data_IF_814640522999
#
_entry.id   IF_814640522999
#
_cell.length_a   1.000
_cell.length_b   1.000
_cell.length_c   1.000
_cell.angle_alpha   90.00
_cell.angle_beta   90.00
_cell.angle_gamma   90.00
#
_symmetry.space_group_name_H-M   'P 1'
#
loop_
_entity.id
_entity.type
_entity.pdbx_description
1 polymer ?
#
# COMPACT_ATOMS: atom_id res chain seq x y z
N UNK A 1 0.56 -14.89 -1.57
CA UNK A 1 0.20 -13.43 -1.12
C UNK A 1 -0.69 -12.90 -0.51
N UNK A 2 -1.94 -12.88 -1.34
CA UNK A 2 -3.03 -12.41 -0.78
C UNK A 2 -3.58 -12.48 0.42
N UNK A 3 -3.46 -13.77 0.94
CA UNK A 3 -3.85 -14.12 2.00
C UNK A 3 -2.78 -13.54 3.20
N UNK A 4 -1.67 -13.11 3.02
CA UNK A 4 -0.16 -12.35 3.51
C UNK A 4 -0.79 -10.57 3.72
N UNK A 5 -1.11 -10.46 2.03
CA UNK A 5 -1.44 -9.25 2.08
C UNK A 5 -3.06 -8.92 3.22
N UNK A 6 -4.20 -9.96 3.41
CA UNK A 6 -5.27 -9.92 3.86
C UNK A 6 -5.17 -9.68 5.29
N UNK A 7 -3.82 -10.30 6.21
CA UNK A 7 -3.56 -10.08 7.39
C UNK A 7 -3.03 -8.53 7.39
N UNK A 8 -2.38 -8.07 6.61
CA UNK A 8 -1.34 -7.02 7.09
C UNK A 8 -2.20 -5.66 6.50
N UNK A 9 -3.16 -5.80 5.84
CA UNK A 9 -4.47 -5.02 5.41
C UNK A 9 -5.70 -4.83 6.17
N UNK A 10 -5.79 -3.46 5.88
CA UNK A 10 -7.22 -3.14 6.25
C UNK A 10 -7.91 -3.16 5.23
N UNK A 11 -9.29 -3.18 5.35
CA UNK A 11 -10.52 -3.63 4.03
C UNK A 11 -10.19 -2.81 3.18
N UNK A 12 -9.95 -1.39 3.11
CA UNK A 12 -9.74 -0.04 1.65
C UNK A 12 -8.35 -0.29 1.49
N UNK A 13 -7.56 -0.82 2.11
CA UNK A 13 -6.28 -0.91 1.35
C UNK A 13 -6.23 -2.02 0.83
N UNK A 14 -7.01 -3.43 1.15
CA UNK A 14 -7.17 -4.36 0.66
C UNK A 14 -7.70 -4.55 -0.88
N UNK A 15 -8.97 -3.42 -0.96
CA UNK A 15 -9.12 -3.12 -2.23
C UNK A 15 -8.33 -2.57 -3.47
N UNK A 16 -7.24 -2.02 -2.98
CA UNK A 16 -6.36 -1.50 -3.69
C UNK A 16 -5.11 -2.37 -4.09
N UNK A 17 -4.77 -3.47 -3.15
CA UNK A 17 -3.73 -4.27 -3.52
C UNK A 17 -4.48 -4.68 -4.35
N UNK A 18 -5.95 -5.79 -4.58
CA UNK A 18 -6.46 -6.13 -5.83
C UNK A 18 -6.64 -5.50 -7.04
N UNK A 19 -7.01 -4.19 -7.24
CA UNK A 19 -6.69 -3.11 -8.32
C UNK A 19 -4.79 -3.22 -8.87
N UNK A 20 -4.04 -2.98 -8.13
CA UNK A 20 -2.84 -2.98 -8.40
C UNK A 20 -2.38 -5.04 -9.03
N UNK A 21 -3.30 -5.97 -8.31
CA UNK A 21 -2.89 -7.26 -9.48
C UNK A 21 -3.41 -7.28 -10.96
N UNK A 22 -4.57 -6.38 -10.53
CA UNK A 22 -5.78 -6.43 -11.64
C UNK A 22 -5.18 -5.58 -12.51
N UNK A 23 -4.36 -4.46 -12.76
CA UNK A 23 -3.49 -3.61 -13.20
C UNK A 23 -2.25 -4.09 -13.93
N UNK A 24 -1.67 -5.19 -13.28
CA UNK A 24 -0.48 -6.21 -13.17
C UNK A 24 -0.87 -6.91 -14.19
N UNK A 25 -2.02 -7.52 -14.57
CA UNK A 25 -2.70 -8.64 -15.03
C UNK A 25 -2.96 -7.90 -16.32
N UNK A 26 -3.20 -6.44 -17.01
CA UNK A 26 -3.84 -5.88 -17.84
C UNK A 26 -5.08 -6.44 -18.06
N UNK A 27 -5.74 -6.66 -16.90
CA UNK A 27 -7.33 -6.99 -16.62
C UNK A 27 -8.14 -5.38 -16.15
N UNK A 28 -7.05 -3.98 -15.92
CA UNK A 28 -7.20 -3.04 -15.42
C UNK A 28 -6.08 -1.88 -15.85
N UNK A 29 -6.50 -0.94 -16.42
CA UNK A 29 -5.64 0.09 -17.01
C UNK A 29 -4.55 0.45 -16.47
N UNK A 30 -3.41 0.79 -16.63
CA UNK A 30 -2.33 1.53 -16.35
C UNK A 30 -2.13 2.66 -16.46
N UNK A 31 -2.79 3.97 -15.88
CA UNK A 31 -2.83 5.05 -16.35
C UNK A 31 -1.57 6.14 -15.67
N UNK A 32 -0.90 5.86 -14.74
CA UNK A 32 0.32 6.39 -14.52
C UNK A 32 1.39 5.46 -14.64
N UNK A 33 2.35 6.40 -15.93
CA UNK A 33 4.01 5.34 -16.14
C UNK A 33 4.72 5.63 -15.08
N UNK A 34 4.82 6.48 -14.29
CA UNK A 34 5.66 6.22 -12.64
C UNK A 34 5.32 4.60 -11.97
N UNK A 35 3.94 4.66 -12.14
CA UNK A 35 3.57 3.59 -11.39
C UNK A 35 4.09 2.23 -11.94
N UNK A 36 4.16 2.44 -13.16
CA UNK A 36 4.55 1.03 -14.12
C UNK A 36 6.12 0.97 -13.67
N UNK A 37 6.98 1.82 -13.54
CA UNK A 37 8.56 1.41 -13.11
C UNK A 37 8.23 0.74 -11.24
N UNK A 38 7.21 1.23 -11.28
CA UNK A 38 7.27 0.16 -9.29
C UNK A 38 7.41 -0.80 -9.62
N UNK A 39 6.61 -1.32 -10.89
CA UNK A 39 6.30 -3.06 -10.71
C UNK A 39 7.30 -3.67 -10.98
N UNK A 40 9.14 -3.15 -11.43
CA UNK A 40 9.91 -3.68 -11.33
C UNK A 40 10.38 -4.89 -11.69
N UNK A 41 9.59 -4.73 -13.09
CA UNK A 41 9.52 -6.35 -14.10
C UNK A 41 8.63 -7.16 -13.57
N UNK A 42 7.43 -7.51 -12.81
CA UNK A 42 6.76 -8.03 -12.23
C UNK A 42 5.62 -8.32 -13.66
N UNK A 43 5.55 -9.86 -13.67
CA UNK A 43 4.38 -10.31 -14.73
C UNK A 43 3.79 -11.60 -14.36
N UNK A 44 2.46 -11.01 -14.98
CA UNK A 44 1.91 -12.41 -14.81
C UNK A 44 1.45 -13.23 -16.22
N UNK A 45 2.60 -14.53 -15.65
CA UNK A 45 2.37 -15.25 -16.71
C UNK A 45 1.30 -16.42 -16.09
N UNK A 46 0.19 -16.63 -16.81
CA UNK A 46 -0.95 -17.33 -16.67
C UNK A 46 -1.74 -17.34 -15.07
N UNK A 47 -1.34 -18.17 -14.09
CA UNK A 47 -1.58 -17.92 -12.66
C UNK A 47 -0.29 -17.43 -11.96
N UNK A 48 0.85 -17.59 -12.83
CA UNK A 48 2.12 -17.30 -12.07
C UNK A 48 2.07 -16.34 -11.90
N UNK A 49 3.19 -15.58 -10.85
CA UNK A 49 3.81 -14.03 -10.48
C UNK A 49 5.09 -14.58 -10.99
N UNK A 50 6.07 -13.63 -11.63
CA UNK A 50 7.08 -14.04 -11.63
C UNK A 50 7.90 -12.61 -12.81
N UNK A 51 9.16 -12.71 -12.66
CA UNK A 51 9.71 -11.60 -13.70
C UNK A 51 9.70 -11.63 -14.91
N UNK A 52 10.21 -10.61 -15.56
CA UNK A 52 9.97 -10.36 -17.12
C UNK A 52 11.40 -11.16 -17.43
N UNK A 53 11.49 -11.66 -18.48
CA UNK A 53 12.65 -12.69 -19.14
C UNK A 53 13.80 -11.43 -19.00
N UNK A 54 13.97 -10.39 -19.54
CA UNK A 54 14.97 -9.93 -19.53
C UNK A 54 15.91 -8.93 -18.06
N UNK A 55 14.94 -9.29 -17.40
CA UNK A 55 15.54 -9.14 -15.79
C UNK A 55 15.79 -10.30 -15.41
N UNK A 56 15.30 -11.66 -15.53
CA UNK A 56 15.46 -12.91 -15.53
C UNK A 56 17.16 -13.08 -16.14
N UNK A 57 17.10 -12.65 -17.02
CA UNK A 57 18.18 -13.03 -18.10
C UNK A 57 19.70 -12.03 -17.60
N UNK A 58 19.39 -10.72 -17.07
CA UNK A 58 20.60 -9.64 -16.53
C UNK A 58 20.84 -9.94 -15.23
N UNK A 59 20.10 -9.33 -13.96
CA UNK A 59 20.85 -9.22 -12.93
C UNK A 59 19.30 -9.32 -11.85
N UNK A 60 19.08 -10.53 -11.94
CA UNK A 60 17.33 -10.81 -11.04
C UNK A 60 17.94 -10.11 -9.46
N UNK A 61 18.65 -10.61 -8.95
CA UNK A 61 19.05 -10.30 -7.76
C UNK A 61 19.19 -8.70 -7.55
N UNK A 62 19.44 -7.88 -8.31
CA UNK A 62 19.70 -6.60 -7.77
C UNK A 62 17.81 -6.01 -7.74
N UNK A 63 17.01 -6.70 -8.09
CA UNK A 63 15.29 -6.17 -8.58
C UNK A 63 15.45 -6.55 -6.92
N UNK A 64 15.53 -7.58 -5.85
CA UNK A 64 15.37 -8.23 -4.74
C UNK A 64 15.93 -7.04 -3.83
N UNK A 65 17.63 -6.31 -4.23
CA UNK A 65 17.51 -5.46 -3.49
C UNK A 65 17.43 -4.15 -3.41
N UNK A 66 17.21 -3.65 -4.52
CA UNK A 66 16.15 -2.28 -4.70
C UNK A 66 14.75 -2.73 -4.26
N UNK A 67 14.05 -3.92 -4.32
CA UNK A 67 13.11 -3.78 -3.64
C UNK A 67 12.89 -3.63 -2.20
N UNK A 68 13.94 -4.40 -1.59
CA UNK A 68 14.32 -4.08 -0.07
C UNK A 68 14.61 -2.51 0.27
N UNK A 69 15.27 -1.86 -0.70
CA UNK A 69 15.48 -0.34 -0.46
C UNK A 69 14.56 0.74 -0.61
N UNK A 70 13.30 0.28 -1.81
CA UNK A 70 12.41 0.95 -1.78
C UNK A 70 11.26 0.60 -0.60
N UNK A 71 11.25 -0.45 -0.02
CA UNK A 71 10.26 -0.84 1.25
C UNK A 71 11.27 -0.38 2.66
N UNK A 72 12.27 0.01 2.62
CA UNK A 72 12.86 0.76 3.29
C UNK A 72 12.54 3.25 3.22
N UNK A 73 12.36 3.24 2.34
CA UNK A 73 12.22 4.12 1.56
C UNK A 73 10.73 4.26 2.16
N UNK A 74 9.67 3.16 2.14
CA UNK A 74 8.42 3.68 2.22
C UNK A 74 8.04 3.11 3.86
N UNK A 75 8.46 2.91 4.59
CA UNK A 75 8.65 2.59 5.98
C UNK A 75 9.03 4.14 6.52
N UNK A 76 9.97 4.74 6.13
CA UNK A 76 10.35 6.47 6.45
C UNK A 76 9.32 7.12 6.01
N UNK A 77 8.51 7.24 4.81
CA UNK A 77 7.65 7.53 4.79
C UNK A 77 6.34 7.82 5.47
N UNK A 78 6.00 6.57 5.65
CA UNK A 78 5.05 5.96 6.72
C UNK A 78 5.06 5.82 8.19
N UNK A 79 4.33 7.10 8.77
CA UNK A 79 5.05 6.48 10.26
C UNK A 79 4.43 5.40 10.95
N UNK A 80 5.57 5.28 12.03
CA UNK A 80 5.76 3.45 12.48
C UNK A 80 4.16 2.99 13.32
N UNK A 81 3.63 2.24 13.06
CA UNK A 81 2.77 1.36 14.14
C UNK A 81 1.44 1.58 13.82
N UNK A 82 0.86 2.72 12.76
CA UNK A 82 -0.66 2.08 12.40
C UNK A 82 -0.90 2.33 11.00
N UNK A 83 -0.14 2.12 10.19
CA UNK A 83 -0.60 2.28 8.29
C UNK A 83 -0.51 0.59 7.87
N UNK A 84 -1.07 0.44 6.96
CA UNK A 84 -1.22 -1.41 7.07
C UNK A 84 0.36 -1.26 5.63
N UNK A 85 0.90 -2.30 6.43
CA UNK A 85 2.49 -3.05 5.80
C UNK A 85 3.48 -2.30 7.00
N UNK A 86 3.22 -1.43 7.87
CA UNK A 86 3.77 -0.43 8.97
C UNK A 86 3.47 -0.50 10.31
N UNK A 87 3.19 -1.94 10.71
CA UNK A 87 2.93 -2.25 12.12
C UNK A 87 1.41 -2.02 12.18
N UNK A 88 0.65 -1.63 11.30
CA UNK A 88 -1.04 -1.95 11.40
C UNK A 88 -1.28 -3.17 11.67
N UNK A 89 -2.19 -3.49 12.62
CA UNK A 89 -2.78 -4.83 12.83
C UNK A 89 -4.45 -4.85 13.43
N UNK A 90 -5.12 -5.65 12.64
CA UNK A 90 -6.67 -5.79 12.56
C UNK A 90 -6.93 -5.49 14.00
N UNK A 91 -7.84 -5.00 14.98
CA UNK A 91 -8.61 -5.52 15.96
C UNK A 91 -10.00 -5.42 16.27
N UNK A 92 -10.78 -5.49 17.07
CA UNK A 92 -12.09 -5.26 17.07
C UNK A 92 -12.44 -3.82 17.39
N UNK A 93 -13.41 -3.23 16.63
CA UNK A 93 -13.41 -1.59 16.44
C UNK A 93 -12.12 -0.71 15.28
N UNK A 94 -11.09 -1.73 15.18
CA UNK A 94 -10.18 -1.00 14.19
C UNK A 94 -9.80 -1.57 12.79
N UNK A 95 -11.06 -1.09 12.24
CA UNK A 95 -11.01 -1.90 10.78
C UNK A 95 -10.68 -0.99 9.59
N UNK A 96 -10.25 0.39 10.34
CA UNK A 96 -9.26 0.78 9.16
C UNK A 96 -7.71 1.67 9.78
N UNK A 97 -6.92 1.92 8.60
CA UNK A 97 -5.68 2.11 9.11
C UNK A 97 -5.32 4.04 9.81
N UNK A 98 -4.50 3.97 9.89
CA UNK A 98 -4.12 5.71 10.27
C UNK A 98 -4.07 6.44 9.04
N UNK A 99 -4.10 5.74 8.04
CA UNK A 99 -4.03 6.50 6.55
C UNK A 99 -5.39 6.92 6.20
N UNK A 100 -6.42 6.14 6.69
CA UNK A 100 -7.61 6.46 5.78
C UNK A 100 -8.89 7.39 7.43
N UNK A 101 -7.85 7.41 8.19
CA UNK A 101 -8.32 7.81 9.89
C UNK A 101 -7.72 8.70 10.36
N UNK A 102 -6.63 9.31 10.21
CA UNK A 102 -6.03 10.06 11.33
C UNK A 102 -5.89 11.84 10.75
N UNK A 103 -6.16 12.59 10.85
CA UNK A 103 -6.14 13.92 10.17
C UNK A 103 -5.40 14.41 9.40
N UNK A 104 -5.38 14.65 8.37
CA UNK A 104 -4.34 14.96 7.62
C UNK A 104 -3.29 16.51 7.40
N UNK A 105 -2.52 16.83 7.91
CA UNK A 105 -1.58 17.72 8.12
C UNK A 105 -1.69 18.63 7.33
N UNK A 106 -2.53 20.02 7.37
CA UNK A 106 -2.48 21.44 6.67
C UNK A 106 -1.19 21.58 5.49
N UNK A 107 0.27 21.25 6.04
CA UNK A 107 1.45 20.99 4.96
C UNK A 107 1.55 19.93 3.93
N UNK A 108 1.14 19.29 4.52
CA UNK A 108 0.89 17.76 3.58
C UNK A 108 -0.60 17.78 2.57
N UNK A 109 -1.51 18.28 2.91
CA UNK A 109 -2.81 19.24 1.49
C UNK A 109 -2.11 20.37 0.68
N UNK A 110 -1.27 21.20 1.68
CA UNK A 110 -0.55 22.54 0.56
C UNK A 110 0.60 21.60 -0.39
N UNK A 111 1.39 20.67 -0.20
CA UNK A 111 2.22 19.71 -1.03
C UNK A 111 1.74 19.25 -1.86
N UNK A 112 0.46 18.66 -1.50
CA UNK A 112 -0.19 17.47 -2.28
C UNK A 112 -1.14 18.48 -3.40
N UNK A 113 -1.07 19.96 -3.57
CA UNK A 113 -2.35 20.25 -3.97
C UNK A 113 -1.27 21.31 -4.82
N UNK A 114 0.22 21.59 -4.63
CA UNK A 114 1.30 22.18 -5.57
C UNK A 114 1.54 21.42 -6.36
N UNK A 115 1.30 19.91 -5.78
CA UNK A 115 1.83 18.67 -7.32
C UNK A 115 0.76 18.40 -7.95
N UNK A 116 -0.44 18.94 -7.55
CA UNK A 116 -1.33 19.05 -8.84
C UNK A 116 -1.25 19.63 -10.34
N UNK A 117 -1.59 18.41 -11.00
CA UNK A 117 -1.88 19.19 -12.35
C UNK A 117 -3.17 20.04 -12.13
N UNK A 118 -2.99 21.35 -13.00
CA UNK A 118 -4.21 22.23 -12.89
C UNK A 118 -5.82 21.52 -13.11
N UNK A 119 -5.45 20.54 -14.15
CA UNK A 119 -7.17 19.92 -14.82
C UNK A 119 -7.38 19.48 -13.51
N UNK A 120 -6.61 18.81 -12.74
CA UNK A 120 -6.77 17.91 -11.42
C UNK A 120 -7.81 18.66 -10.39
N UNK A 121 -6.53 19.91 -9.72
CA UNK A 121 -6.86 21.09 -8.66
C UNK A 121 -8.07 21.39 -8.84
N UNK A 122 -8.38 22.12 -10.31
CA UNK A 122 -9.67 22.32 -10.83
C UNK A 122 -10.89 21.61 -10.60
N UNK A 123 -10.60 20.43 -10.89
CA UNK A 123 -11.62 19.30 -10.87
C UNK A 123 -12.28 19.29 -9.32
N UNK A 124 -11.10 19.16 -8.34
CA UNK A 124 -11.37 19.12 -6.96
C UNK A 124 -12.45 19.85 -6.61
N UNK A 125 -11.79 21.20 -6.91
CA UNK A 125 -13.03 22.10 -6.35
C UNK A 125 -14.35 22.98 -7.12
N UNK A 126 -14.63 21.08 -8.46
CA UNK A 126 -15.87 21.53 -8.05
C UNK A 126 -16.89 20.17 -7.81
N UNK A 127 -17.90 20.64 -7.16
CA UNK A 127 -19.44 19.53 -7.40
C UNK A 127 -19.99 20.01 -7.98
N UNK A 128 -21.23 19.13 -7.99
CA UNK A 128 -22.69 18.87 -8.55
C UNK A 128 -23.34 19.84 -7.39
N UNK A 129 -23.77 20.22 -7.62
CA UNK A 129 -25.20 21.22 -7.38
C UNK A 129 -26.08 20.15 -6.07
N UNK A 130 -26.59 18.91 -5.97
CA UNK A 130 -26.66 17.96 -5.50
C UNK A 130 -25.91 17.76 -4.67
N UNK A 131 -24.81 17.39 -4.84
CA UNK A 131 -23.76 16.62 -3.94
C UNK A 131 -22.85 17.50 -2.98
N UNK A 132 -23.12 18.98 -3.09
CA UNK A 132 -22.78 20.43 -2.35
C UNK A 132 -24.00 20.27 -1.35
N UNK A 133 -25.36 20.16 -1.79
CA UNK A 133 -26.20 20.45 -0.99
C UNK A 133 -26.87 19.01 0.22
N UNK A 134 -26.17 18.22 0.00
CA UNK A 134 -26.30 16.82 0.46
C UNK A 134 -25.41 17.26 1.68
N UNK A 135 -23.73 17.52 1.20
CA UNK A 135 -22.77 17.63 2.55
C UNK A 135 -23.27 18.86 3.23
N UNK A 136 -23.50 19.73 2.32
CA UNK A 136 -24.00 21.45 3.51
C UNK A 136 -25.33 21.02 4.51
N UNK A 137 -26.12 19.58 4.12
CA UNK A 137 -26.99 19.37 5.39
C UNK A 137 -26.17 18.55 6.78
N UNK A 138 -25.14 17.62 5.69
CA UNK A 138 -24.13 16.84 6.61
C UNK A 138 -23.06 17.74 7.64
N UNK A 139 -22.85 18.84 7.15
CA UNK A 139 -21.56 19.59 7.84
C UNK A 139 -22.81 20.29 8.53
N UNK A 140 -23.51 21.57 8.02
CA UNK A 140 -24.99 22.12 9.37
C UNK A 140 -25.45 21.15 10.64
N UNK A 141 -25.64 19.91 10.55
CA UNK A 141 -25.88 18.80 11.25
C UNK A 141 -24.57 18.43 12.44
N UNK A 142 -23.66 17.86 11.89
CA UNK A 142 -23.01 17.03 12.69
C UNK A 142 -21.79 17.94 12.87
N UNK A 143 -20.90 18.59 12.25
CA UNK A 143 -19.95 19.13 11.67
C UNK A 143 -19.86 20.74 12.55
N UNK A 144 -20.83 21.40 12.34
CA UNK A 144 -21.09 22.63 12.79
C UNK A 144 -22.41 22.95 13.90
N UNK A 145 -23.16 22.18 13.83
CA UNK A 145 -24.31 21.26 14.75
C UNK A 145 -25.16 22.77 15.05
N UNK A 146 -25.72 23.08 13.58
CA UNK A 146 -26.55 24.26 13.30
C UNK A 146 -28.24 23.63 14.24
N UNK A 147 -28.90 24.52 14.63
CA UNK A 147 -30.09 24.16 15.03
C UNK A 147 -31.04 24.11 13.77
N UNK A 148 -31.92 23.29 14.01
CA UNK A 148 -32.76 22.45 12.97
C UNK A 148 -33.19 23.53 12.61
N UNK A 149 -34.22 25.23 13.28
CA UNK A 149 -34.60 26.44 12.87
C UNK A 149 -33.74 27.34 12.16
N UNK A 150 -32.45 27.20 12.37
CA UNK A 150 -31.13 28.30 11.46
C UNK A 150 -31.08 27.54 10.17
N UNK A 151 -31.22 26.10 10.17
CA UNK A 151 -30.36 25.56 8.80
C UNK A 151 -31.21 26.38 7.62
N UNK A 152 -32.55 26.36 7.94
CA UNK A 152 -33.31 27.10 6.48
C UNK A 152 -32.70 28.60 5.75
N UNK A 153 -32.47 29.14 6.77
CA UNK A 153 -31.55 30.65 6.54
C UNK A 153 -30.07 30.45 6.03
N UNK A 154 -29.18 29.25 6.35
CA UNK A 154 -28.21 29.01 5.65
C UNK A 154 -28.53 28.38 4.16
N UNK A 155 -29.56 27.85 4.13
CA UNK A 155 -30.07 27.37 3.11
C UNK A 155 -30.73 28.81 1.58
N UNK A 156 -31.05 29.21 2.50
CA UNK A 156 -31.31 30.83 2.09
C UNK A 156 -30.43 31.38 1.41
N UNK A 157 -29.33 31.70 1.98
CA UNK A 157 -28.32 32.19 1.35
C UNK A 157 -27.52 31.49 0.50
N UNK A 158 -27.72 29.58 0.42
CA UNK A 158 -27.49 29.12 -1.09
C UNK A 158 -27.90 29.40 -2.17
N UNK A 159 -29.38 29.57 -1.72
CA UNK A 159 -29.86 29.89 -2.50
C UNK A 159 -30.18 31.40 -3.35
N UNK A 160 -29.08 32.22 -2.85
CA UNK A 160 -28.96 33.55 -3.51
C UNK A 160 -27.45 33.87 -4.25
N UNK A 161 -27.23 32.60 -4.38
CA UNK A 161 -26.25 32.38 -5.21
C UNK A 161 -26.18 31.73 -6.41
N UNK A 162 -27.15 30.98 -6.44
CA UNK A 162 -27.99 30.41 -6.95
C UNK A 162 -28.11 31.69 -8.87
N UNK A 163 -27.97 31.89 -9.78
CA UNK A 163 -28.23 32.31 -10.97
C UNK A 163 -29.60 32.14 -11.25
N UNK A 164 -30.50 33.53 -11.24
CA UNK A 164 -31.87 33.51 -11.67
C UNK A 164 -32.32 33.32 -12.72
N UNK A 165 -33.19 32.19 -13.16
CA UNK A 165 -33.65 31.51 -14.66
C UNK A 165 -34.53 32.64 -14.91
N UNK A 166 -33.86 33.30 -15.97
CA UNK A 166 -34.05 33.98 -17.23
C UNK A 166 -33.81 35.61 -16.84
N UNK A 167 -32.43 35.51 -16.61
CA UNK A 167 -31.94 36.90 -16.42
C UNK A 167 -31.00 37.02 -17.92
N UNK A 168 -30.79 37.50 -18.41
CA UNK A 168 -29.87 37.71 -19.28
C UNK A 168 -28.15 37.32 -19.31
N UNK A 169 -27.62 36.45 -19.46
CA UNK A 169 -26.28 35.83 -19.34
C UNK A 169 -25.23 36.92 -19.20
N UNK A 170 -25.47 38.15 -18.82
CA UNK A 170 -24.10 39.07 -18.65
C UNK A 170 -23.81 39.33 -17.28
N UNK A 171 -24.84 39.54 -16.18
CA UNK A 171 -23.95 39.21 -14.81
C UNK A 171 -23.71 38.11 -13.93
N UNK A 172 -22.51 37.44 -14.03
CA UNK A 172 -21.93 36.76 -13.28
C UNK A 172 -22.92 36.34 -12.01
N UNK A 173 -22.89 34.72 -11.56
CA UNK A 173 -24.15 34.49 -10.61
C UNK A 173 -22.83 34.75 -9.29
N UNK A 174 -24.19 35.33 -8.61
CA UNK A 174 -23.23 35.91 -6.94
C UNK A 174 -22.27 35.15 -6.68
N UNK A 175 -21.36 36.03 -6.35
CA UNK A 175 -20.17 34.90 -5.50
C UNK A 175 -20.24 35.27 -3.90
N UNK A 176 -19.32 34.21 -3.56
CA UNK A 176 -19.00 34.48 -2.01
C UNK A 176 -18.07 34.54 -1.72
N UNK A 177 -17.29 34.82 -0.97
CA UNK A 177 -16.04 35.42 -0.55
C UNK A 177 -15.97 34.26 0.88
N UNK A 178 -15.37 33.03 0.09
CA UNK A 178 -14.72 31.68 1.75
C UNK A 178 -13.58 32.19 2.35
N UNK A 179 -12.43 32.85 1.75
CA UNK A 179 -11.39 33.49 2.44
C UNK A 179 -10.66 34.29 1.62
N UNK A 180 -9.76 34.53 1.46
CA UNK A 180 -8.80 35.78 1.10
C UNK A 180 -7.96 34.87 -0.25
N UNK A 181 -8.79 35.16 -1.30
CA UNK A 181 -8.45 34.73 -2.98
C UNK A 181 -9.35 33.38 -3.12
N UNK A 182 -10.39 33.41 -2.33
CA UNK A 182 -10.93 31.73 -2.69
C UNK A 182 -12.46 32.36 -2.84
N UNK A 183 -13.69 32.48 -3.80
CA UNK A 183 -14.97 32.82 -3.72
C UNK A 183 -15.73 31.24 -4.33
N UNK A 184 -16.79 31.29 -3.76
CA UNK A 184 -17.60 29.94 -3.89
C UNK A 184 -18.55 30.68 -5.14
N UNK A 185 -18.54 30.03 -6.38
CA UNK A 185 -19.83 30.15 -7.43
C UNK A 185 -20.20 29.37 -8.06
N UNK A 186 -21.71 29.73 -8.70
CA UNK A 186 -23.04 28.30 -8.92
C UNK A 186 -22.36 28.53 -10.74
N UNK A 187 -22.02 27.54 -11.38
CA UNK A 187 -22.32 27.96 -12.90
C UNK A 187 -22.50 26.69 -13.23
N UNK A 188 -23.44 26.54 -14.43
CA UNK A 188 -24.34 25.23 -15.04
C UNK A 188 -24.49 23.61 -14.34
N UNK A 189 -24.62 24.55 -13.11
CA UNK A 189 -25.54 23.25 -11.84
C UNK A 189 -23.99 22.97 -11.03
N UNK A 190 -23.11 23.29 -11.20
CA UNK A 190 -21.53 23.01 -10.36
C UNK A 190 -21.06 24.27 -9.31
N UNK A 191 -21.25 23.76 -8.13
CA UNK A 191 -20.39 25.12 -7.57
C UNK A 191 -19.08 24.54 -7.49
N UNK A 192 -18.46 26.10 -7.51
CA UNK A 192 -17.10 25.87 -7.71
C UNK A 192 -16.26 27.35 -6.48
N UNK A 193 -15.18 26.34 -6.13
CA UNK A 193 -14.14 27.24 -5.91
C UNK A 193 -13.55 27.60 -6.49
N UNK A 194 -12.96 28.83 -6.80
CA UNK A 194 -12.69 29.64 -7.62
C UNK A 194 -11.36 30.58 -6.36
N UNK A 195 -9.87 30.18 -6.51
CA UNK A 195 -9.01 30.61 -5.89
C UNK A 195 -7.42 30.73 -6.45
N UNK A 196 -6.72 31.57 -6.14
CA UNK A 196 -5.31 31.62 -5.68
C UNK A 196 -4.86 31.50 -4.59
N UNK A 197 -3.65 30.54 -4.39
CA UNK A 197 -3.05 30.66 -3.30
C UNK A 197 -3.72 28.88 -2.15
N UNK A 198 -2.94 27.90 -1.96
CA UNK A 198 -3.52 26.94 -1.59
C UNK A 198 -3.37 26.96 0.17
N UNK A 199 -2.32 27.34 0.63
CA UNK A 199 -2.35 27.70 2.10
C UNK A 199 -3.28 28.35 3.11
N UNK A 200 -3.78 29.42 2.51
CA UNK A 200 -4.88 30.38 3.10
C UNK A 200 -5.97 29.81 3.68
N UNK A 201 -6.53 28.77 2.04
CA UNK A 201 -7.31 28.35 2.62
C UNK A 201 -7.55 27.22 3.60
N UNK A 202 -6.64 26.22 3.19
CA UNK A 202 -6.27 24.88 4.10
C UNK A 202 -6.20 25.77 5.38
N UNK A 203 -5.41 26.66 6.07
CA UNK A 203 -5.17 27.22 7.06
C UNK A 203 -6.56 27.30 7.70
N UNK A 204 -7.46 27.93 6.81
CA UNK A 204 -8.81 28.48 6.99
C UNK A 204 -9.91 27.78 7.41
N UNK A 205 -9.89 26.40 6.78
CA UNK A 205 -10.62 25.45 6.89
C UNK A 205 -10.43 24.28 7.99
N UNK A 206 -8.56 24.41 8.64
CA UNK A 206 -8.47 24.26 9.68
C UNK A 206 -8.92 24.87 10.68
N UNK A 207 -8.56 26.15 10.82
CA UNK A 207 -9.51 26.82 12.00
C UNK A 207 -10.86 26.73 12.27
N UNK A 208 -11.53 26.17 11.15
CA UNK A 208 -13.10 26.27 11.20
C UNK A 208 -13.33 25.12 12.24
N UNK A 209 -12.56 23.75 11.59
CA UNK A 209 -12.55 22.67 12.20
C UNK A 209 -11.79 22.51 13.99
N UNK A 210 -10.65 23.19 14.12
CA UNK A 210 -10.12 23.49 15.37
C UNK A 210 -11.36 24.23 16.63
N UNK A 211 -12.25 25.43 15.79
CA UNK A 211 -13.29 25.94 16.54
C UNK A 211 -14.12 25.03 17.38
N UNK A 212 -13.98 23.71 16.44
CA UNK A 212 -14.93 22.47 17.43
C UNK A 212 -14.12 21.78 18.16
N UNK A 213 -12.84 21.56 18.26
CA UNK A 213 -12.28 21.01 19.12
C UNK A 213 -11.53 21.70 20.32
N UNK A 214 -11.67 22.96 20.41
CA UNK A 214 -11.05 23.76 21.99
C UNK A 214 -11.63 24.21 22.88
N UNK A 215 -12.79 23.66 22.81
CA UNK A 215 -13.96 23.89 24.13
C UNK A 215 -13.91 22.49 24.92
N UNK A 216 -12.30 22.26 25.64
CA UNK A 216 -12.72 21.37 26.58
C UNK A 216 -12.67 22.61 27.67
N UNK A 217 -14.78 22.14 28.08
CA UNK A 217 -14.84 23.37 29.06
C UNK A 217 -15.31 24.35 28.79
N UNK A 218 -16.10 24.78 27.54
CA UNK A 218 -16.33 26.15 27.06
C UNK A 218 -18.22 25.89 26.46
N UNK A 219 -18.62 25.30 25.60
CA UNK A 219 -19.93 25.05 24.91
C UNK A 219 -19.81 24.22 24.07
N UNK A 220 -20.41 22.95 24.04
CA UNK A 220 -21.21 22.43 23.15
C UNK A 220 -22.65 22.73 23.17
N UNK A 221 -22.72 24.16 22.66
CA UNK A 221 -23.76 24.67 22.22
C UNK A 221 -24.51 24.52 21.11
N UNK A 222 -25.38 24.27 20.97
CA UNK A 222 -25.91 24.39 19.57
C UNK A 222 -25.74 25.85 18.84
N UNK A 223 -25.02 25.52 17.20
CA UNK A 223 -25.01 26.89 17.08
C UNK A 223 -26.36 27.43 16.55
N UNK A 224 -26.38 28.85 16.36
CA UNK A 224 -27.51 29.74 15.77
C UNK A 224 -26.83 30.56 14.98
N UNK A 225 -28.25 30.13 13.50
CA UNK A 225 -27.82 31.18 12.37
C UNK A 225 -28.99 31.91 11.98
N UNK A 226 -29.25 32.95 13.36
CA UNK A 226 -30.91 33.67 12.88
C UNK A 226 -30.90 34.48 11.78
N UNK A 227 -29.55 35.26 12.05
CA UNK A 227 -29.47 36.28 11.10
C UNK A 227 -28.69 36.01 9.47
N UNK A 228 -29.11 37.04 8.61
CA UNK A 228 -28.66 36.57 7.40
C UNK A 228 -26.71 36.49 7.25
N UNK A 229 -26.43 37.47 8.31
CA UNK A 229 -24.84 37.59 8.54
C UNK A 229 -24.39 36.36 9.10
N UNK A 230 -25.29 35.41 10.13
CA UNK A 230 -24.43 34.55 10.28
C UNK A 230 -24.87 33.63 9.48
N UNK A 231 -25.95 33.40 8.89
CA UNK A 231 -26.43 32.61 7.78
C UNK A 231 -25.24 32.58 6.81
N UNK A 232 -24.46 33.42 6.47
CA UNK A 232 -23.76 33.65 5.62
C UNK A 232 -22.16 33.14 6.04
N UNK A 233 -22.15 33.06 7.09
CA UNK A 233 -20.80 32.74 7.71
C UNK A 233 -20.99 30.91 7.94
N UNK A 234 -22.06 30.54 8.58
CA UNK A 234 -22.01 29.16 8.44
C UNK A 234 -21.96 28.40 7.04
N UNK A 235 -22.53 28.85 5.75
CA UNK A 235 -22.42 28.37 4.64
C UNK A 235 -20.72 28.87 4.01
N UNK A 236 -19.88 29.89 4.41
CA UNK A 236 -18.58 30.24 4.23
C UNK A 236 -18.11 28.58 5.18
N UNK A 237 -18.12 28.99 6.10
CA UNK A 237 -17.42 27.15 7.02
C UNK A 237 -17.70 26.26 6.41
N UNK A 238 -19.23 26.20 6.36
CA UNK A 238 -19.50 24.66 5.55
C UNK A 238 -18.65 24.26 4.34
N UNK A 239 -18.56 25.39 3.80
CA UNK A 239 -17.95 25.31 1.90
C UNK A 239 -16.75 25.04 2.34
N UNK A 240 -15.63 25.86 3.18
CA UNK A 240 -14.50 25.48 3.38
C UNK A 240 -13.83 24.09 3.84
N UNK A 241 -14.76 23.51 5.23
CA UNK A 241 -15.17 22.16 5.44
C UNK A 241 -15.39 20.88 4.27
N UNK A 242 -15.92 21.37 3.41
CA UNK A 242 -16.28 20.28 1.95
C UNK A 242 -15.05 20.42 1.19
N UNK A 243 -14.85 21.50 0.98
CA UNK A 243 -13.61 21.36 -0.32
C UNK A 243 -12.34 21.01 0.40
N UNK A 244 -11.74 21.21 1.29
CA UNK A 244 -10.85 20.30 2.21
C UNK A 244 -11.27 18.97 2.08
N UNK A 245 -12.41 18.80 2.96
CA UNK A 245 -12.96 17.13 2.45
C UNK A 245 -12.65 16.13 1.35
N UNK A 246 -12.93 16.62 0.52
CA UNK A 246 -12.83 16.74 -0.49
C UNK A 246 -11.42 16.11 -0.89
N UNK A 247 -10.71 17.32 -0.87
CA UNK A 247 -8.94 17.08 -1.02
C UNK A 247 -8.38 16.17 -0.30
N UNK A 248 -8.72 15.87 0.71
CA UNK A 248 -8.50 15.35 2.01
C UNK A 248 -8.75 13.59 1.45
N UNK A 249 -9.72 13.48 0.93
CA UNK A 249 -10.59 12.29 0.06
C UNK A 249 -9.19 11.97 -0.78
N UNK A 250 -9.04 12.89 -1.62
CA UNK A 250 -8.11 12.56 -3.08
C UNK A 250 -6.63 12.27 -2.56
N UNK A 251 -6.00 12.96 -1.72
CA UNK A 251 -4.78 12.83 -0.87
C UNK A 251 -4.89 11.37 -0.34
N UNK A 252 -5.83 11.09 0.72
CA UNK A 252 -5.77 9.79 0.94
C UNK A 252 -5.77 8.43 0.15
N UNK A 253 -6.62 9.07 -1.24
CA UNK A 253 -6.56 7.64 -1.53
C UNK A 253 -5.38 7.37 -2.56
N UNK A 254 -4.71 8.57 -3.12
CA UNK A 254 -3.57 8.64 -3.71
C UNK A 254 -2.60 8.50 -2.89
N UNK A 255 -2.17 8.49 -2.11
CA UNK A 255 -1.41 8.47 -0.78
C UNK A 255 -1.52 6.33 -0.37
N UNK A 256 -2.94 5.53 -0.34
CA UNK A 256 -3.34 4.73 0.42
C UNK A 256 -2.95 3.84 -0.80
N UNK A 257 -3.31 4.14 -2.46
CA UNK A 257 -2.69 3.59 -3.46
C UNK A 257 -1.25 3.57 -4.07
N UNK A 258 -0.38 4.45 -3.16
CA UNK A 258 1.28 4.36 -3.54
C UNK A 258 1.49 3.29 -2.61
N UNK A 259 1.26 3.80 -0.93
CA UNK A 259 1.11 2.63 -0.02
C UNK A 259 1.19 1.38 -0.57
N UNK A 260 -0.27 1.08 -0.86
CA UNK A 260 -0.44 -0.13 -1.43
C UNK A 260 0.33 -1.03 -3.30
N UNK A 261 0.96 -0.29 -3.29
CA UNK A 261 1.57 -0.34 -4.55
C UNK A 261 3.16 -1.14 -4.23
N UNK A 262 4.00 -0.04 -3.79
CA UNK A 262 4.67 -0.40 -2.88
C UNK A 262 5.30 -1.69 -2.10
N UNK A 263 4.18 -1.58 -1.14
CA UNK A 263 3.87 -3.21 -0.34
C UNK A 263 3.37 -4.29 -1.44
N UNK A 264 3.00 -4.21 -2.08
CA UNK A 264 2.52 -4.97 -3.08
C UNK A 264 3.62 -5.83 -3.83
N UNK A 265 4.76 -4.90 -4.47
CA UNK A 265 5.41 -5.14 -5.34
C UNK A 265 6.81 -6.21 -4.35
N UNK A 266 6.91 -5.06 -2.82
CA UNK A 266 7.92 -5.97 -1.81
C UNK A 266 7.73 -7.34 -1.77
N UNK A 267 6.14 -7.89 -1.31
CA UNK A 267 5.68 -8.75 -0.64
C UNK A 267 6.14 -9.98 -1.88
N UNK A 268 5.26 -9.23 -3.40
CA UNK A 268 5.69 -10.07 -4.51
C UNK A 268 7.19 -10.58 -4.63
N UNK A 269 8.22 -9.49 -4.53
CA UNK A 269 9.45 -10.00 -5.11
C UNK A 269 10.43 -10.79 -3.86
N UNK A 270 9.86 -10.18 -2.35
CA UNK A 270 10.40 -10.90 -1.57
C UNK A 270 10.30 -12.34 -0.42
N UNK A 271 8.34 -13.02 -1.78
CA UNK A 271 8.21 -14.15 -1.95
C UNK A 271 9.23 -15.18 -2.72
N UNK A 272 9.16 -14.38 -4.08
CA UNK A 272 10.27 -14.93 -4.98
C UNK A 272 11.92 -15.04 -3.97
N UNK A 273 12.19 -14.09 -4.03
CA UNK A 273 13.79 -14.60 -3.44
C UNK A 273 13.59 -15.67 -1.65
N UNK A 274 12.55 -15.40 -1.27
CA UNK A 274 12.42 -16.69 -0.39
C UNK A 274 12.37 -18.22 -1.25
N UNK A 275 12.00 -17.92 -1.77
CA UNK A 275 11.10 -19.47 -2.63
C UNK A 275 13.10 -19.68 -3.49
N UNK A 276 13.71 -18.63 -4.15
CA UNK A 276 15.26 -18.54 -4.72
C UNK A 276 16.07 -19.35 -3.30
N UNK A 277 15.83 -18.58 -2.50
CA UNK A 277 16.82 -19.31 -0.96
C UNK A 277 16.35 -20.45 -0.83
N UNK A 278 15.71 -20.62 -0.26
CA UNK A 278 14.97 -22.45 -0.20
C UNK A 278 15.72 -23.12 -1.25
N UNK A 279 15.48 -22.66 -2.66
CA UNK A 279 15.76 -23.62 -3.69
C UNK A 279 17.21 -23.85 -3.18
N UNK A 280 18.15 -22.96 -3.04
CA UNK A 280 19.57 -22.76 -3.10
C UNK A 280 20.14 -23.71 -2.46
N UNK A 281 19.18 -23.42 -0.79
CA UNK A 281 19.70 -24.39 0.47
C UNK A 281 19.01 -26.09 -0.02
N UNK A 282 18.08 -25.80 -0.79
CA UNK A 282 17.73 -27.26 -0.95
C UNK A 282 19.22 -28.48 -1.89
N UNK A 283 19.45 -27.55 -2.86
CA UNK A 283 20.34 -27.80 -3.51
C UNK A 283 22.13 -28.26 -3.04
N UNK A 284 21.85 -27.47 -1.88
CA UNK A 284 23.40 -27.05 -1.20
C UNK A 284 23.03 -28.60 -0.56
N UNK A 285 21.92 -28.82 -0.05
CA UNK A 285 21.87 -30.28 1.08
C UNK A 285 22.03 -31.53 0.28
N UNK A 286 21.77 -31.51 -0.95
CA UNK A 286 21.87 -32.61 -1.90
C UNK A 286 23.24 -32.44 -2.48
N UNK A 287 23.58 -31.59 -2.76
CA UNK A 287 24.95 -31.73 -3.26
C UNK A 287 26.01 -32.17 -2.20
N UNK A 288 25.83 -32.09 -0.82
CA UNK A 288 26.45 -32.72 0.30
C UNK A 288 26.13 -33.86 0.47
N UNK A 289 24.92 -34.13 0.70
CA UNK A 289 24.26 -35.81 0.62
C UNK A 289 25.26 -36.70 -0.52
N UNK A 290 25.15 -36.55 -1.78
CA UNK A 290 25.51 -36.59 -2.49
C UNK A 290 27.45 -37.13 -2.93
N UNK A 291 27.74 -35.60 -2.00
CA UNK A 291 29.30 -36.18 -1.66
C UNK A 291 29.57 -37.24 -0.41
N UNK A 292 28.67 -37.49 0.52
CA UNK A 292 28.90 -38.29 1.50
C UNK A 292 29.09 -39.51 1.44
N UNK A 293 27.69 -40.16 0.14
CA UNK A 293 27.73 -41.14 -0.31
C UNK A 293 28.93 -41.61 -1.05
N UNK A 294 29.02 -40.66 -2.07
CA UNK A 294 30.56 -40.84 -2.82
C UNK A 294 31.92 -41.34 -1.67
N UNK A 295 31.83 -40.61 -0.54
CA UNK A 295 32.81 -41.06 0.16
C UNK A 295 32.18 -42.58 1.47
N UNK A 296 31.06 -42.72 1.26
CA UNK A 296 30.60 -44.01 2.18
C UNK A 296 31.10 -45.36 1.03
N UNK A 297 30.93 -44.88 -0.51
CA UNK A 297 31.10 -45.97 -1.24
C UNK A 297 32.56 -45.93 -1.37
N UNK A 298 33.56 -45.18 -1.24
CA UNK A 298 35.10 -45.22 -1.40
C UNK A 298 35.64 -46.06 -0.11
N UNK A 299 34.89 -45.89 1.02
CA UNK A 299 35.54 -46.44 2.31
C UNK A 299 34.97 -47.60 2.10
N UNK A 300 33.72 -47.93 1.67
CA UNK A 300 33.25 -49.34 1.63
C UNK A 300 34.26 -50.36 0.49
N UNK A 301 34.43 -49.51 -0.68
CA UNK A 301 35.42 -50.36 -1.55
C UNK A 301 36.86 -50.82 -0.78
N UNK A 302 37.42 -49.51 -0.06
CA UNK A 302 38.48 -49.49 0.91
C UNK A 302 38.89 -51.02 1.74
N UNK A 303 37.67 -50.69 2.45
CA UNK A 303 37.67 -52.07 3.43
C UNK A 303 37.01 -53.48 2.56
N UNK A 304 36.90 -53.69 1.44
CA UNK A 304 36.45 -54.70 0.99
C UNK A 304 38.10 -55.15 0.46
N UNK A 305 38.87 -54.28 -0.34
CA UNK A 305 40.19 -54.29 -1.05
C UNK A 305 41.16 -54.71 0.73
N UNK A 306 41.11 -54.20 1.69
CA UNK A 306 41.63 -54.60 2.91
C UNK A 306 40.66 -56.03 3.44
N UNK A 307 39.91 -56.52 3.18
CA UNK A 307 39.54 -57.66 4.19
C UNK A 307 40.02 -59.03 2.82
N UNK A 308 39.72 -58.69 1.14
CA UNK A 308 40.48 -59.74 0.58
C UNK A 308 42.02 -60.20 0.32
N UNK A 309 42.98 -58.29 0.85
CA UNK A 309 44.30 -58.78 0.62
C UNK A 309 44.56 -59.73 2.10
N UNK A 310 43.73 -59.57 3.32
CA UNK A 310 43.83 -60.33 4.68
C UNK A 310 43.63 -61.73 4.12
N UNK A 311 42.10 -62.02 3.27
CA UNK A 311 41.77 -63.50 2.87
C UNK A 311 43.33 -64.13 1.98
N UNK A 312 43.61 -63.47 1.08
CA UNK A 312 44.92 -64.17 0.42
C UNK A 312 46.15 -64.69 0.91
N UNK A 313 46.37 -63.31 2.03
CA UNK A 313 47.62 -63.70 3.04
C UNK A 313 47.59 -64.88 3.53
N UNK A 314 46.20 -65.30 4.55
CA UNK A 314 45.96 -66.12 5.08
C UNK A 314 45.54 -68.00 4.51
N UNK A 315 45.50 -67.72 2.67
CA UNK A 315 45.62 -68.81 1.95
C UNK A 315 46.70 -69.16 1.33
N UNK A 316 48.01 -68.58 1.25
CA UNK A 316 49.40 -68.35 1.12
C UNK A 316 50.47 -69.14 2.39
N UNK A 317 49.94 -68.63 3.50
CA UNK A 317 50.26 -69.63 5.19
C UNK A 317 49.93 -70.81 5.07
N UNK A 318 49.34 -71.48 4.36
CA UNK A 318 48.54 -72.76 4.56
C UNK A 318 49.06 -74.02 3.34
N UNK A 319 50.25 -73.63 2.92
CA UNK A 319 51.11 -74.69 2.16
C UNK A 319 51.90 -75.04 2.50
N UNK A 320 51.91 -76.28 3.41
CA UNK A 320 53.07 -76.77 4.04
C UNK A 320 53.52 -78.34 2.84
N UNK A 321 54.40 -77.86 2.35
CA UNK A 321 55.25 -79.09 1.24
C UNK A 321 55.39 -80.53 2.05
N UNK A 322 54.61 -81.36 1.20
CA UNK A 322 53.84 -82.71 1.24
C UNK A 322 56.02 -83.70 1.39
N UNK A 323 56.41 -84.18 2.65
CA UNK A 323 57.04 -84.55 2.93
C UNK A 323 56.98 -85.92 2.48
N UNK A 324 58.13 -86.70 1.47
CA UNK A 324 58.25 -88.06 0.78
C UNK A 324 57.82 -89.28 1.94
N UNK A 325 56.96 -89.71 1.32
CA UNK A 325 56.61 -91.92 1.70
C UNK A 325 57.52 -92.18 2.22
N UNK A 326 58.32 -92.28 2.99
CA UNK A 326 58.89 -93.52 3.40
C UNK A 326 58.66 -95.25 3.32
N UNK A 327 59.41 -96.04 2.83
CA UNK A 327 58.97 -97.84 2.22
C UNK A 327 58.95 -98.05 3.65
N UNK A 328 58.36 -98.98 3.94
CA UNK A 328 58.60 -99.61 4.71
C UNK A 328 59.16 -101.34 4.44
N UNK A 329 60.07 -101.34 5.21
CA UNK A 329 60.85 -102.59 5.24
C UNK A 329 60.30 -103.61 6.10
N UNK A 330 59.71 -104.57 5.66
CA UNK A 330 59.89 -106.00 6.10
C UNK A 330 61.16 -106.36 6.58
N UNK A 331 61.70 -107.23 7.45
CA UNK A 331 62.60 -107.96 8.00
C UNK A 331 62.05 -109.50 8.63
N UNK A 332 62.51 -110.49 8.24
CA UNK A 332 61.81 -111.74 8.86
C UNK A 332 63.11 -112.42 9.84
N UNK A 333 62.45 -112.93 10.92
CA UNK A 333 63.00 -113.56 12.00
C UNK A 333 64.45 -113.07 12.72
#
# INVERSE_FOLDING_TARGET
MFRKITSLSCGRCHGLFALRYDELKGAAAMECAACAEYFAGLVVDGSALTLEASVLASAPFMTFAEARARERERELQFMAGDICGSGWTKRPGHTMCALHTSPVPVEALVEYWEGLPEEHSSTLFRLREEDFVAELDAHLKYQLRICRDCRGNVFREWRALRPRPGGAAEEGGAALDVCEGHRLTVVDGLVCLEGSGSAAFFERAEEVEDCKGADGEGSEGVRHADTPELAREALVDCAALIYKGQVEVAFREQTAGHNALLLFVHLALGMMEERLRNAFSDLRARQAEAELLELVESEAKKAGRKKDKKKSRRSDGRALPEAPRQARMQAPM
#
